data_IF_977956769977
#
_entry.id   IF_977956769977
#
_cell.length_a   1.000
_cell.length_b   1.000
_cell.length_c   1.000
_cell.angle_alpha   90.00
_cell.angle_beta   90.00
_cell.angle_gamma   90.00
#
_symmetry.space_group_name_H-M   'P 1'
#
loop_
_entity.id
_entity.type
_entity.pdbx_description
1 polymer ?
#
# COMPACT_ATOMS: atom_id res chain seq x y z
N UNK A 1 9.35 4.56 13.16
CA UNK A 1 10.30 3.68 11.95
C UNK A 1 10.33 4.64 10.25
N UNK A 2 11.46 4.73 10.10
CA UNK A 2 11.73 5.74 8.74
C UNK A 2 10.43 5.68 7.95
N UNK A 3 10.31 4.07 6.67
CA UNK A 3 9.65 3.38 6.47
C UNK A 3 8.50 3.91 6.37
N UNK A 4 7.99 4.13 7.70
CA UNK A 4 6.32 4.35 7.68
C UNK A 4 6.26 6.21 7.35
N UNK A 5 6.87 7.17 7.82
CA UNK A 5 7.70 8.64 7.36
C UNK A 5 7.45 8.15 6.23
N UNK A 6 8.07 7.92 4.99
CA UNK A 6 8.37 7.60 4.10
C UNK A 6 7.24 7.00 3.02
N UNK A 7 6.26 6.16 3.79
CA UNK A 7 5.24 5.81 2.84
C UNK A 7 3.87 6.82 3.18
N UNK A 8 3.96 7.59 4.63
CA UNK A 8 3.03 8.28 4.88
C UNK A 8 3.22 9.97 3.87
N UNK A 9 4.41 10.54 3.29
CA UNK A 9 4.87 11.20 2.45
C UNK A 9 4.48 11.00 0.94
N UNK A 10 4.73 9.79 0.85
CA UNK A 10 4.46 8.81 -0.77
C UNK A 10 2.88 9.35 -0.80
N UNK A 11 2.36 8.91 0.20
CA UNK A 11 0.85 8.66 -0.40
C UNK A 11 0.03 10.27 0.26
N UNK A 12 1.08 11.26 0.79
CA UNK A 12 -0.17 12.48 1.34
C UNK A 12 0.83 13.44 -0.50
N UNK A 13 2.08 13.50 -0.42
CA UNK A 13 2.59 14.43 -1.27
C UNK A 13 2.84 13.91 -2.49
N UNK A 14 2.88 12.60 -2.84
CA UNK A 14 3.19 12.19 -4.41
C UNK A 14 2.36 11.64 -4.93
N UNK A 15 1.35 10.97 -4.12
CA UNK A 15 -0.03 10.63 -4.82
C UNK A 15 -1.55 11.33 -5.11
N UNK A 16 -1.52 11.06 -6.07
CA UNK A 16 -3.03 11.96 -6.73
C UNK A 16 -4.07 11.18 -6.22
N UNK A 17 -5.46 11.64 -6.51
CA UNK A 17 -6.98 11.48 -6.12
C UNK A 17 -7.31 9.79 -6.37
N UNK A 18 -6.97 10.06 -8.20
CA UNK A 18 -7.16 7.65 -8.48
C UNK A 18 -5.94 7.33 -8.00
N UNK A 19 -4.80 7.49 -7.37
CA UNK A 19 -3.87 6.99 -6.82
C UNK A 19 -3.68 6.46 -5.38
N UNK A 20 -4.56 7.27 -4.41
CA UNK A 20 -5.31 7.07 -3.66
C UNK A 20 -6.52 6.52 -3.15
N UNK A 21 -7.28 6.31 -4.16
CA UNK A 21 -8.56 5.53 -4.41
C UNK A 21 -8.35 3.98 -5.12
N UNK A 22 -7.23 3.57 -5.44
CA UNK A 22 -6.43 2.41 -5.97
C UNK A 22 -5.50 1.90 -4.52
N UNK A 23 -4.74 2.55 -4.03
CA UNK A 23 -4.56 2.14 -3.14
C UNK A 23 -5.61 2.06 -1.83
N UNK A 24 -6.76 2.66 -1.35
CA UNK A 24 -8.01 2.07 -0.68
C UNK A 24 -8.61 1.16 -1.32
N UNK A 25 -8.60 0.86 -2.35
CA UNK A 25 -8.91 -0.85 -3.19
C UNK A 25 -8.11 -1.66 -2.51
N UNK A 26 -6.60 -1.46 -3.28
CA UNK A 26 -5.46 -2.07 -2.64
C UNK A 26 -5.36 -2.79 -1.26
N UNK A 27 -5.62 -1.98 -0.11
CA UNK A 27 -4.99 -2.25 1.33
C UNK A 27 -6.70 -2.89 1.67
N UNK A 28 -7.70 -2.02 1.72
CA UNK A 28 -9.00 -2.38 1.94
C UNK A 28 -10.28 -3.44 1.06
N UNK A 29 -9.50 -3.65 -0.49
CA UNK A 29 -11.01 -4.25 -1.25
C UNK A 29 -12.10 -3.75 -1.31
N UNK A 30 -11.51 -2.12 -1.06
CA UNK A 30 -13.26 -1.28 -1.37
C UNK A 30 -12.63 0.28 -1.59
N UNK A 31 -13.32 0.68 -2.37
CA UNK A 31 -13.24 2.01 -3.14
C UNK A 31 -13.29 3.32 -2.53
N UNK A 32 -14.45 3.06 -1.04
CA UNK A 32 -14.93 3.78 -0.43
C UNK A 32 -14.55 3.68 1.29
N UNK A 33 -14.24 5.19 2.03
CA UNK A 33 -14.07 4.54 3.17
C UNK A 33 -15.83 4.43 3.57
N UNK A 34 -16.35 3.26 4.90
CA UNK A 34 -17.37 3.60 5.50
C UNK A 34 -18.04 4.72 6.26
N UNK A 35 -19.47 5.29 5.86
CA UNK A 35 -19.63 6.55 6.49
C UNK A 35 -19.62 6.64 7.63
N UNK A 36 -19.46 5.58 8.43
CA UNK A 36 -19.31 5.45 10.01
C UNK A 36 -18.03 5.34 10.75
N UNK A 37 -17.70 5.35 11.55
CA UNK A 37 -16.46 4.97 12.41
C UNK A 37 -16.37 3.56 12.76
N UNK A 38 -17.54 3.52 13.75
CA UNK A 38 -18.19 2.02 14.00
C UNK A 38 -18.20 0.73 13.24
N UNK A 39 -18.12 0.69 11.70
CA UNK A 39 -18.01 0.20 10.66
C UNK A 39 -16.56 0.13 10.10
N UNK A 40 -14.83 1.27 11.52
CA UNK A 40 -14.05 0.74 11.24
C UNK A 40 -13.16 -0.07 12.37
N UNK A 41 -13.42 -0.98 12.15
CA UNK A 41 -13.10 -2.17 13.44
C UNK A 41 -12.11 -3.35 12.90
N UNK A 42 -11.77 -2.24 11.76
CA UNK A 42 -9.77 -3.00 11.15
C UNK A 42 -9.01 -1.73 11.48
N UNK A 43 -7.77 -2.20 12.02
CA UNK A 43 -6.85 -1.50 12.12
C UNK A 43 -5.85 -1.68 11.18
N UNK A 44 -5.70 -0.65 10.35
CA UNK A 44 -4.57 -0.11 9.25
C UNK A 44 -2.73 -0.96 9.92
N UNK A 45 -3.03 -1.96 9.99
CA UNK A 45 -1.32 -2.09 9.73
C UNK A 45 -0.48 -2.14 8.83
N UNK A 46 0.82 -1.62 9.34
CA UNK A 46 1.89 -1.57 8.28
C UNK A 46 2.91 -2.72 8.90
N UNK A 47 3.25 -3.97 8.67
CA UNK A 47 4.05 -5.22 8.41
C UNK A 47 5.39 -4.68 7.60
N UNK A 48 6.56 -4.65 8.48
CA UNK A 48 7.89 -4.76 7.46
C UNK A 48 7.83 -6.21 7.06
N UNK A 49 8.00 -6.12 5.24
CA UNK A 49 8.30 -7.41 4.27
C UNK A 49 10.07 -7.67 4.68
N UNK A 50 10.27 -6.64 4.36
CA UNK A 50 12.17 -6.59 4.31
C UNK A 50 12.73 -5.93 4.69
N UNK A 51 13.95 -6.13 5.72
CA UNK A 51 15.10 -4.96 6.42
C UNK A 51 15.63 -4.69 5.39
N UNK A 52 16.26 -5.71 4.60
CA UNK A 52 17.51 -5.30 3.02
C UNK A 52 17.20 -4.27 2.36
N UNK A 53 17.60 -3.36 2.37
CA UNK A 53 17.28 -2.17 1.21
C UNK A 53 17.74 -2.28 0.01
N UNK A 54 18.51 -3.37 -0.21
CA UNK A 54 18.98 -3.58 -1.57
C UNK A 54 18.12 -4.79 -2.12
N UNK A 55 17.98 -5.69 -1.42
CA UNK A 55 16.55 -6.72 -2.02
C UNK A 55 15.30 -5.95 -1.64
N UNK A 56 15.16 -5.27 -1.12
CA UNK A 56 13.46 -3.98 -0.91
C UNK A 56 13.08 -3.93 -1.74
N UNK A 57 14.19 -3.34 -2.50
CA UNK A 57 14.20 -2.05 -4.00
C UNK A 57 13.62 -3.43 -4.67
N UNK A 58 13.55 -4.46 -5.06
CA UNK A 58 13.68 -5.41 -5.86
C UNK A 58 11.82 -6.17 -5.64
N UNK A 59 11.52 -5.44 -4.37
CA UNK A 59 10.00 -6.55 -3.89
C UNK A 59 8.81 -5.02 -3.98
N UNK A 60 7.95 -5.78 -4.33
CA UNK A 60 6.94 -4.90 -4.58
C UNK A 60 5.97 -5.21 -3.18
N UNK A 61 5.33 -4.09 -2.68
CA UNK A 61 4.35 -4.05 -1.64
C UNK A 61 3.33 -5.71 -1.67
N UNK A 62 2.92 -5.96 -0.65
CA UNK A 62 1.89 -6.78 -0.41
C UNK A 62 0.64 -6.50 0.37
N UNK A 63 -0.32 -6.20 0.28
CA UNK A 63 -2.01 -5.89 1.04
C UNK A 63 -2.54 -7.46 1.32
N UNK A 64 -2.80 -7.84 2.43
CA UNK A 64 -4.28 -8.25 2.79
C UNK A 64 -5.31 -7.84 3.10
N UNK A 65 -5.73 -7.71 2.21
CA UNK A 65 -7.45 -7.02 2.31
C UNK A 65 -8.09 -7.32 2.98
N UNK A 66 -8.46 -8.68 3.48
CA UNK A 66 -8.68 -9.13 4.33
C UNK A 66 -9.15 -8.96 5.76
N UNK A 67 -7.49 -8.27 6.45
CA UNK A 67 -7.55 -7.81 7.21
C UNK A 67 -6.69 -6.48 7.71
N UNK A 68 -6.68 -5.89 6.76
CA UNK A 68 -6.03 -3.96 6.60
C UNK A 68 -4.63 -4.21 6.78
N UNK A 69 -4.24 -5.13 6.34
CA UNK A 69 -2.50 -5.08 6.53
C UNK A 69 -2.02 -4.82 5.25
N UNK A 70 -0.81 -4.06 5.35
CA UNK A 70 0.10 -3.19 4.18
C UNK A 70 1.40 -4.15 4.82
N UNK A 71 2.29 -5.25 4.07
CA UNK A 71 3.34 -5.30 3.97
C UNK A 71 4.15 -4.24 3.10
N UNK A 72 4.87 -3.90 3.62
CA UNK A 72 5.69 -3.02 2.79
C UNK A 72 7.63 -3.55 3.24
N UNK A 73 8.35 -3.38 2.27
CA UNK A 73 9.47 -3.39 2.09
C UNK A 73 10.48 -2.06 2.40
N UNK A 74 11.41 -2.22 3.47
CA UNK A 74 11.95 -1.24 3.73
C UNK A 74 13.05 -0.66 2.63
N UNK A 75 12.22 0.40 1.64
CA UNK A 75 12.80 0.85 0.38
C UNK A 75 13.41 1.69 0.63
N UNK A 76 14.71 2.03 0.49
CA UNK A 76 16.26 2.52 0.10
C UNK A 76 15.61 4.29 0.42
N UNK A 77 14.71 4.60 -0.89
CA UNK A 77 14.70 6.04 -1.19
C UNK A 77 12.90 6.23 -1.66
N UNK A 78 12.46 7.43 -0.87
CA UNK A 78 10.94 7.86 -1.33
C UNK A 78 10.56 7.63 -2.48
N UNK A 79 11.32 7.59 -3.56
CA UNK A 79 10.90 7.43 -5.12
C UNK A 79 10.82 5.86 -5.34
N UNK A 80 11.98 5.26 -4.79
CA UNK A 80 11.53 3.56 -5.26
C UNK A 80 10.23 2.99 -4.47
N UNK A 81 9.71 4.16 -3.41
CA UNK A 81 8.62 3.80 -2.56
C UNK A 81 7.37 3.71 -3.58
N UNK A 82 7.29 5.45 -3.85
CA UNK A 82 6.84 5.68 -4.97
C UNK A 82 6.05 5.13 -5.98
N UNK A 83 7.68 4.48 -6.66
CA UNK A 83 6.90 3.54 -8.09
C UNK A 83 6.73 2.04 -7.77
N UNK A 84 7.62 1.38 -6.80
CA UNK A 84 6.74 0.06 -6.47
C UNK A 84 5.26 0.08 -6.49
N UNK A 85 5.17 1.12 -4.80
CA UNK A 85 3.39 1.38 -4.81
C UNK A 85 2.96 1.36 -5.89
N UNK A 86 3.07 2.53 -6.75
CA UNK A 86 1.87 2.89 -7.73
C UNK A 86 1.83 1.63 -8.62
N UNK A 87 3.15 0.92 -8.72
CA UNK A 87 3.21 0.07 -9.44
C UNK A 87 2.30 -1.13 -8.99
N UNK A 88 2.21 -1.78 -7.96
CA UNK A 88 1.27 -2.51 -7.69
C UNK A 88 -0.24 -2.24 -7.15
N UNK A 89 -0.55 -1.40 -6.93
CA UNK A 89 -2.06 -0.71 -6.79
C UNK A 89 -2.42 -0.75 -8.15
N UNK A 90 -1.17 -0.46 -9.38
CA UNK A 90 -2.29 -0.36 -10.27
C UNK A 90 -2.32 -2.00 -11.10
N UNK A 91 -1.69 -2.92 -10.74
CA UNK A 91 -1.54 -4.17 -11.29
C UNK A 91 -1.87 -4.69 -10.42
N UNK A 92 -1.96 -5.21 -9.11
CA UNK A 92 -2.78 -5.96 -8.73
C UNK A 92 -4.26 -5.77 -8.59
N UNK A 93 -4.65 -4.89 -9.01
CA UNK A 93 -6.16 -4.33 -9.17
C UNK A 93 -6.86 -4.80 -10.29
N UNK A 94 -5.92 -5.03 -10.78
CA UNK A 94 -6.58 -5.77 -12.57
C UNK A 94 -5.98 -7.10 -12.57
N UNK A 95 -5.72 -8.33 -11.89
CA UNK A 95 -5.64 -9.28 -12.07
C UNK A 95 -6.98 -10.08 -11.59
N UNK A 96 -7.83 -9.72 -12.39
CA UNK A 96 -9.09 -10.73 -12.60
C UNK A 96 -8.54 -11.65 -13.62
N UNK A 97 -7.58 -12.51 -12.81
CA UNK A 97 -7.41 -14.01 -13.63
C UNK A 97 -9.02 -14.86 -13.16
N UNK A 98 -10.10 -14.44 -13.90
CA UNK A 98 -10.69 -15.49 -14.39
C UNK A 98 -9.91 -17.00 -15.00
N UNK A 99 -10.05 -18.07 -13.89
CA UNK A 99 -9.38 -19.11 -14.98
C UNK A 99 -10.31 -20.11 -14.52
#
# INVERSE_FOLDING_TARGET
AQYVQRFWKVLSEMFNEEQKKLFLKFVWGRNTLPSRDEYFTENFSINLLMRDECEADKMLPRSHTCSFVLHLPSYSTVEVMYERLNYAITHCSSIDTDG
#
